data_IF_793138514425
#
_entry.id   IF_793138514425
#
_cell.length_a   1.000
_cell.length_b   1.000
_cell.length_c   1.000
_cell.angle_alpha   90.00
_cell.angle_beta   90.00
_cell.angle_gamma   90.00
#
_symmetry.space_group_name_H-M   'P 1'
#
loop_
_entity.id
_entity.type
_entity.pdbx_description
1 polymer ?
#
# COMPACT_ATOMS: atom_id res chain seq x y z
N UNK A 1 -82.67 47.50 -45.22
CA UNK A 1 -81.49 48.50 -45.62
C UNK A 1 -80.88 48.98 -43.52
N UNK A 2 -80.25 48.66 -42.93
CA UNK A 2 -79.91 48.93 -41.72
C UNK A 2 -79.84 50.00 -41.59
N UNK A 3 -80.44 50.53 -40.38
CA UNK A 3 -79.92 51.98 -39.75
C UNK A 3 -78.28 52.07 -40.24
N UNK A 4 -77.87 53.21 -39.85
CA UNK A 4 -76.10 53.71 -39.62
C UNK A 4 -75.97 53.27 -38.25
N UNK A 5 -76.77 53.83 -36.98
CA UNK A 5 -77.21 53.66 -35.78
C UNK A 5 -76.77 51.94 -35.32
N UNK A 6 -77.44 51.05 -35.92
CA UNK A 6 -77.27 49.65 -36.15
C UNK A 6 -75.75 49.34 -36.09
N UNK A 7 -75.38 49.60 -37.44
CA UNK A 7 -74.41 48.93 -38.00
C UNK A 7 -73.47 49.86 -36.90
N UNK A 8 -73.48 51.00 -36.42
CA UNK A 8 -72.33 51.63 -35.51
C UNK A 8 -72.16 50.62 -34.21
N UNK A 9 -73.64 50.65 -33.58
CA UNK A 9 -73.54 49.31 -32.26
C UNK A 9 -72.88 48.00 -32.38
N UNK A 10 -73.41 47.48 -33.93
CA UNK A 10 -72.24 46.72 -34.09
C UNK A 10 -70.83 46.42 -33.95
N UNK A 11 -70.13 47.41 -34.64
CA UNK A 11 -68.95 47.67 -34.36
C UNK A 11 -68.28 47.99 -33.66
N UNK A 12 -69.21 48.97 -32.55
CA UNK A 12 -68.87 48.77 -31.11
C UNK A 12 -68.72 47.66 -29.92
N UNK A 13 -69.56 46.72 -30.45
CA UNK A 13 -69.59 45.62 -29.62
C UNK A 13 -68.33 44.77 -30.13
N UNK A 14 -67.58 44.65 -31.78
CA UNK A 14 -67.27 43.65 -32.32
C UNK A 14 -65.64 44.29 -31.67
N UNK A 15 -65.71 45.81 -31.18
CA UNK A 15 -64.35 46.68 -31.01
C UNK A 15 -64.04 46.02 -29.63
N UNK A 16 -65.39 45.99 -28.62
CA UNK A 16 -65.25 45.61 -27.45
C UNK A 16 -64.90 43.87 -26.92
N UNK A 17 -65.38 43.29 -27.98
CA UNK A 17 -65.02 41.55 -28.13
C UNK A 17 -63.51 41.50 -28.54
N UNK A 18 -62.93 42.45 -29.30
CA UNK A 18 -61.38 42.58 -30.35
C UNK A 18 -60.73 43.26 -28.66
N UNK A 19 -60.80 43.95 -28.19
CA UNK A 19 -60.47 44.51 -26.84
C UNK A 19 -60.15 44.13 -25.71
N UNK A 20 -61.25 42.86 -25.70
CA UNK A 20 -61.23 42.13 -24.09
C UNK A 20 -60.71 41.10 -24.65
N UNK A 21 -60.23 40.54 -26.34
CA UNK A 21 -59.19 39.09 -26.25
C UNK A 21 -58.31 39.72 -26.09
N UNK A 22 -57.75 41.08 -26.67
CA UNK A 22 -56.48 41.62 -26.69
C UNK A 22 -55.99 41.71 -25.66
N UNK A 23 -56.83 42.48 -24.28
CA UNK A 23 -56.54 42.63 -23.09
C UNK A 23 -56.10 41.13 -22.05
N UNK A 24 -56.84 40.21 -22.52
CA UNK A 24 -56.92 38.58 -22.04
C UNK A 24 -55.26 38.32 -22.48
N UNK A 25 -54.80 38.81 -23.85
CA UNK A 25 -53.66 37.81 -24.35
C UNK A 25 -52.67 38.71 -23.74
N UNK A 26 -52.87 40.12 -23.89
CA UNK A 26 -51.79 40.62 -23.01
C UNK A 26 -51.25 40.79 -21.64
N UNK A 27 -52.02 40.21 -20.90
CA UNK A 27 -52.24 40.14 -19.21
C UNK A 27 -51.50 38.49 -19.21
N UNK A 28 -51.88 37.75 -20.24
CA UNK A 28 -51.06 36.16 -20.12
C UNK A 28 -50.18 35.76 -20.60
N UNK A 29 -49.33 36.82 -21.51
CA UNK A 29 -48.05 37.18 -21.52
C UNK A 29 -47.21 38.12 -20.53
N UNK A 30 -48.26 39.61 -19.76
CA UNK A 30 -46.88 39.58 -19.15
C UNK A 30 -46.92 38.67 -17.72
N UNK A 31 -48.21 37.86 -17.48
CA UNK A 31 -47.80 37.15 -16.36
C UNK A 31 -46.47 35.98 -16.64
N UNK A 32 -46.70 35.39 -18.21
CA UNK A 32 -45.49 34.77 -18.57
C UNK A 32 -44.08 35.19 -18.20
N UNK A 33 -44.16 36.65 -18.98
CA UNK A 33 -43.03 37.41 -18.64
C UNK A 33 -42.59 37.91 -17.39
N UNK A 34 -43.10 37.68 -16.17
CA UNK A 34 -42.58 37.90 -14.80
C UNK A 34 -42.42 36.29 -14.28
N UNK A 35 -43.06 35.41 -14.65
CA UNK A 35 -42.46 34.13 -14.23
C UNK A 35 -41.34 33.66 -14.58
N UNK A 36 -40.87 34.21 -16.01
CA UNK A 36 -39.68 33.83 -16.62
C UNK A 36 -38.49 34.94 -16.24
N UNK A 37 -38.95 36.24 -15.34
CA UNK A 37 -37.85 36.94 -15.30
C UNK A 37 -37.92 36.48 -13.52
N UNK A 38 -38.63 35.88 -13.05
CA UNK A 38 -38.53 35.69 -11.36
C UNK A 38 -37.42 34.04 -11.79
N UNK A 39 -37.68 33.80 -12.55
CA UNK A 39 -36.37 32.30 -13.33
C UNK A 39 -35.42 32.58 -13.00
N UNK A 40 -35.34 33.64 -14.30
CA UNK A 40 -33.66 34.27 -14.41
C UNK A 40 -32.90 34.70 -13.19
N UNK A 41 -33.69 35.31 -12.15
CA UNK A 41 -32.91 35.63 -11.33
C UNK A 41 -32.41 34.71 -10.40
N UNK A 42 -34.17 34.05 -9.79
CA UNK A 42 -33.10 32.76 -9.42
C UNK A 42 -32.24 31.79 -10.11
N UNK A 43 -32.16 31.41 -11.11
CA UNK A 43 -30.92 30.97 -11.89
C UNK A 43 -29.75 31.68 -11.41
N UNK A 44 -29.74 33.05 -11.83
CA UNK A 44 -28.56 33.88 -11.85
C UNK A 44 -27.97 33.54 -10.31
N UNK A 45 -28.92 33.77 -9.15
CA UNK A 45 -28.17 33.39 -7.98
C UNK A 45 -28.06 32.35 -7.13
N UNK A 46 -28.37 31.57 -8.14
CA UNK A 46 -28.06 29.86 -8.03
C UNK A 46 -26.66 29.36 -8.91
N UNK A 47 -26.47 30.13 -9.71
CA UNK A 47 -24.58 30.25 -10.68
C UNK A 47 -24.13 31.15 -9.89
N UNK A 48 -24.15 32.51 -8.76
CA UNK A 48 -23.55 32.94 -8.15
C UNK A 48 -23.19 32.34 -7.14
N UNK A 49 -24.09 32.03 -6.21
CA UNK A 49 -23.62 30.97 -5.38
C UNK A 49 -22.84 29.49 -5.31
N UNK A 50 -22.67 29.08 -6.43
CA UNK A 50 -21.86 27.65 -7.09
C UNK A 50 -20.78 28.23 -7.41
N UNK A 51 -20.30 29.61 -8.19
CA UNK A 51 -19.65 30.11 -8.17
C UNK A 51 -18.41 30.46 -7.13
N UNK A 52 -19.68 31.09 -6.41
CA UNK A 52 -18.70 31.70 -5.04
C UNK A 52 -18.05 30.47 -4.02
N UNK A 53 -19.02 29.37 -3.89
CA UNK A 53 -18.49 27.82 -3.61
C UNK A 53 -17.50 27.69 -3.86
N UNK A 54 -16.87 27.54 -5.19
CA UNK A 54 -16.17 26.99 -6.35
C UNK A 54 -15.03 28.01 -6.32
N UNK A 55 -14.79 28.76 -6.54
CA UNK A 55 -13.94 30.14 -5.46
C UNK A 55 -13.18 29.67 -4.37
N UNK A 56 -14.15 29.78 -3.26
CA UNK A 56 -13.45 29.43 -1.87
C UNK A 56 -12.85 28.07 -1.85
N UNK A 57 -13.74 27.08 -2.34
CA UNK A 57 -12.59 25.49 -2.37
C UNK A 57 -11.14 25.45 -3.43
N UNK A 58 -10.68 26.77 -4.61
CA UNK A 58 -9.65 26.60 -5.48
C UNK A 58 -8.82 27.29 -4.29
N UNK A 59 -9.43 28.06 -3.52
CA UNK A 59 -8.65 29.23 -2.57
C UNK A 59 -7.82 28.27 -1.28
N UNK A 60 -8.73 27.36 -1.21
CA UNK A 60 -8.58 26.66 0.14
C UNK A 60 -7.68 25.56 -0.48
N UNK A 61 -7.40 25.17 -1.51
CA UNK A 61 -6.70 23.99 -2.68
C UNK A 61 -5.61 25.03 -2.22
N UNK A 62 -5.77 26.20 -3.00
CA UNK A 62 -4.37 26.89 -3.37
C UNK A 62 -3.69 26.94 -2.13
N UNK A 63 -4.34 27.29 -0.81
CA UNK A 63 -3.63 27.35 0.88
C UNK A 63 -3.02 26.47 0.94
N UNK A 64 -3.53 24.92 0.73
CA UNK A 64 -3.17 23.82 1.45
C UNK A 64 -1.67 23.52 0.67
N UNK A 65 -1.97 24.06 -0.53
CA UNK A 65 -0.63 23.50 -1.65
C UNK A 65 0.83 24.77 -1.53
N UNK A 66 0.29 25.49 -1.25
CA UNK A 66 1.51 26.52 -0.71
C UNK A 66 1.97 26.08 1.05
N UNK A 67 0.72 26.09 1.77
CA UNK A 67 1.45 25.27 3.19
C UNK A 67 2.50 23.79 2.72
N UNK A 68 2.31 23.53 1.59
CA UNK A 68 2.60 21.96 1.61
C UNK A 68 3.27 22.03 -0.38
N UNK A 69 4.59 22.73 -0.24
CA UNK A 69 5.13 23.09 -1.45
C UNK A 69 6.07 21.50 -1.78
N UNK A 70 6.57 20.77 -1.03
CA UNK A 70 6.86 19.83 -1.49
C UNK A 70 5.98 18.03 -1.55
N UNK A 71 4.82 18.18 -1.49
CA UNK A 71 4.07 17.37 -1.31
C UNK A 71 4.43 16.56 -2.68
N UNK A 72 3.73 16.86 -3.55
CA UNK A 72 3.85 16.53 -5.32
C UNK A 72 5.19 15.90 -5.29
N UNK A 73 6.28 16.53 -5.12
CA UNK A 73 7.13 15.68 -5.09
C UNK A 73 8.01 14.49 -4.19
N UNK A 74 7.37 14.56 -3.31
CA UNK A 74 7.16 13.47 -2.05
C UNK A 74 6.32 12.31 -2.62
N UNK A 75 5.34 12.71 -3.30
CA UNK A 75 4.98 11.50 -3.56
C UNK A 75 5.16 10.48 -5.37
N UNK A 76 5.70 11.81 -5.71
CA UNK A 76 6.55 10.86 -7.26
C UNK A 76 7.84 10.43 -6.82
N UNK A 77 8.84 10.43 -5.89
CA UNK A 77 9.53 9.90 -5.08
C UNK A 77 9.05 8.57 -4.61
N UNK A 78 8.08 8.67 -4.00
CA UNK A 78 7.54 7.62 -3.11
C UNK A 78 7.36 6.56 -4.25
N UNK A 79 6.52 6.76 -5.62
CA UNK A 79 6.25 5.69 -6.35
C UNK A 79 7.38 5.19 -7.11
N UNK A 80 8.52 5.70 -7.34
CA UNK A 80 9.83 5.74 -7.92
C UNK A 80 10.51 4.59 -6.93
N UNK A 81 11.05 5.50 -5.36
CA UNK A 81 11.50 4.03 -4.72
C UNK A 81 10.52 2.72 -4.67
N UNK A 82 9.17 2.50 -4.82
CA UNK A 82 8.10 1.50 -5.22
C UNK A 82 8.56 0.59 -6.51
N UNK A 83 9.01 1.60 -7.58
CA UNK A 83 9.24 0.95 -8.43
C UNK A 83 10.50 0.24 -8.68
N UNK A 84 11.45 1.05 -8.10
CA UNK A 84 12.77 0.69 -8.23
C UNK A 84 13.53 -0.29 -6.64
N UNK A 85 12.47 -0.78 -6.10
CA UNK A 85 12.08 -2.05 -5.35
C UNK A 85 11.92 -2.94 -5.75
N UNK A 86 10.59 -3.04 -6.14
CA UNK A 86 10.22 -4.19 -7.28
C UNK A 86 11.09 -4.37 -8.18
N UNK A 87 11.76 -3.49 -9.18
CA UNK A 87 13.16 -4.31 -9.93
C UNK A 87 14.28 -4.69 -9.15
N UNK A 88 14.46 -4.44 -7.81
CA UNK A 88 15.40 -5.05 -6.92
C UNK A 88 14.94 -6.17 -6.85
N UNK A 89 13.75 -6.34 -6.15
CA UNK A 89 13.25 -7.55 -5.91
C UNK A 89 13.16 -8.92 -6.80
N UNK A 90 12.58 -8.61 -8.02
CA UNK A 90 13.25 -9.45 -9.52
C UNK A 90 14.07 -9.78 -9.61
N UNK A 91 15.18 -8.49 -9.96
CA UNK A 91 16.58 -9.29 -10.50
C UNK A 91 17.22 -9.84 -9.13
N UNK A 92 16.77 -9.84 -7.37
CA UNK A 92 17.53 -10.97 -7.18
C UNK A 92 17.16 -12.20 -6.77
N UNK A 93 15.78 -12.58 -7.26
CA UNK A 93 14.95 -13.38 -7.85
C UNK A 93 15.51 -14.29 -9.01
N UNK A 94 15.97 -13.27 -9.65
CA UNK A 94 16.77 -13.97 -10.95
C UNK A 94 18.02 -14.29 -10.38
N UNK A 95 18.98 -13.70 -9.97
CA UNK A 95 19.82 -13.81 -9.56
C UNK A 95 19.99 -15.18 -8.43
N UNK A 96 18.76 -14.85 -7.73
CA UNK A 96 18.76 -16.53 -6.94
C UNK A 96 18.51 -17.55 -7.66
N UNK A 97 17.63 -17.88 -8.62
CA UNK A 97 17.76 -18.89 -9.98
C UNK A 97 18.84 -19.36 -10.41
N UNK A 98 19.79 -18.35 -10.65
CA UNK A 98 21.26 -19.26 -11.76
C UNK A 98 21.68 -19.50 -10.41
N UNK A 99 22.13 -18.83 -9.25
CA UNK A 99 22.64 -19.69 -8.48
C UNK A 99 22.45 -20.72 -7.90
N UNK A 100 21.01 -21.19 -7.61
CA UNK A 100 20.52 -22.64 -7.08
C UNK A 100 21.03 -23.14 -8.40
N UNK A 101 20.79 -22.66 -9.43
CA UNK A 101 20.99 -24.01 -10.98
C UNK A 101 22.59 -23.79 -11.18
N UNK A 102 23.64 -23.19 -10.05
CA UNK A 102 24.55 -23.11 -10.37
C UNK A 102 24.99 -24.40 -9.63
N UNK A 103 24.51 -24.67 -8.54
CA UNK A 103 24.95 -25.41 -7.35
C UNK A 103 24.38 -26.88 -7.66
N UNK A 104 22.99 -26.71 -8.22
CA UNK A 104 22.84 -28.00 -8.97
C UNK A 104 23.22 -28.46 -10.04
N UNK A 105 23.76 -27.93 -10.85
CA UNK A 105 24.77 -28.26 -11.70
C UNK A 105 25.90 -28.45 -11.70
N UNK A 106 26.20 -28.11 -10.04
CA UNK A 106 28.21 -28.51 -9.89
C UNK A 106 28.26 -29.89 -9.89
N UNK A 107 28.99 -30.62 -10.53
CA UNK A 107 29.60 -32.78 -10.44
C UNK A 107 29.21 -32.36 -8.48
N UNK A 108 28.82 -33.52 -8.67
CA UNK A 108 28.32 -34.21 -7.27
C UNK A 108 29.66 -34.86 -7.03
N UNK A 109 30.75 -34.05 -6.83
CA UNK A 109 32.32 -34.67 -6.28
C UNK A 109 31.40 -35.20 -5.06
N UNK A 110 31.91 -37.04 -5.23
CA UNK A 110 31.06 -37.28 -4.75
C UNK A 110 30.94 -37.35 -2.58
N UNK A 111 30.08 -37.01 -2.61
CA UNK A 111 30.13 -37.14 -0.74
C UNK A 111 29.67 -38.33 -0.89
N UNK A 112 31.22 -38.95 0.31
CA UNK A 112 30.60 -40.27 0.98
C UNK A 112 29.20 -40.21 1.14
N UNK A 113 28.98 -41.43 0.60
CA UNK A 113 27.23 -42.03 0.64
C UNK A 113 26.92 -42.27 1.89
N UNK A 114 25.59 -41.61 2.32
CA UNK A 114 25.17 -42.57 4.44
C UNK A 114 25.19 -43.98 3.85
N UNK A 115 26.03 -43.83 4.93
CA UNK A 115 25.59 -45.42 5.54
C UNK A 115 24.48 -45.94 6.69
N UNK A 116 24.14 -46.82 6.37
CA UNK A 116 22.54 -46.86 6.88
C UNK A 116 22.69 -46.42 8.23
N UNK A 117 21.13 -46.08 8.58
CA UNK A 117 21.07 -45.67 10.24
C UNK A 117 21.09 -47.19 11.00
N UNK A 118 22.28 -46.85 11.49
CA UNK A 118 22.38 -47.31 12.91
C UNK A 118 22.01 -46.54 13.87
N UNK A 119 21.05 -47.44 14.69
CA UNK A 119 20.49 -46.08 15.77
C UNK A 119 22.04 -46.29 16.42
N UNK A 120 22.08 -45.07 17.16
CA UNK A 120 23.43 -44.60 18.11
C UNK A 120 23.21 -43.63 19.08
N UNK A 121 23.01 -44.30 20.61
CA UNK A 121 23.11 -43.32 22.13
C UNK A 121 24.52 -43.02 21.62
N UNK A 122 24.48 -41.35 22.25
CA UNK A 122 25.30 -40.42 22.48
C UNK A 122 26.04 -40.57 22.59
N UNK A 123 26.88 -40.25 21.50
CA UNK A 123 28.59 -39.54 21.51
C UNK A 123 28.43 -39.00 20.33
N UNK A 124 29.46 -38.52 19.80
CA UNK A 124 29.90 -37.06 19.13
C UNK A 124 30.36 -37.74 17.87
N UNK A 125 29.33 -37.19 16.90
CA UNK A 125 29.47 -37.80 15.59
C UNK A 125 30.64 -36.86 14.84
N UNK A 126 31.32 -37.69 14.19
CA UNK A 126 32.60 -36.67 13.97
C UNK A 126 32.21 -36.36 12.38
N UNK A 127 31.20 -37.24 11.39
CA UNK A 127 30.96 -36.86 10.31
C UNK A 127 30.21 -35.11 10.39
N UNK A 128 29.41 -35.13 11.29
CA UNK A 128 28.51 -33.92 11.10
C UNK A 128 29.93 -32.61 12.10
N UNK A 129 30.59 -33.00 12.70
CA UNK A 129 32.05 -32.26 12.76
C UNK A 129 32.55 -31.63 11.99
N UNK A 130 32.74 -32.33 10.98
CA UNK A 130 33.76 -32.72 9.81
C UNK A 130 32.79 -31.70 8.58
N UNK A 131 31.31 -32.30 8.78
CA UNK A 131 30.53 -31.28 7.52
C UNK A 131 30.55 -29.74 8.40
N UNK A 132 30.45 -29.70 9.58
CA UNK A 132 30.54 -28.46 10.36
C UNK A 132 32.13 -27.67 10.13
N UNK A 133 33.07 -28.14 9.92
CA UNK A 133 34.28 -28.21 9.47
C UNK A 133 34.01 -27.21 7.82
N UNK A 134 33.41 -28.15 7.09
CA UNK A 134 33.95 -27.57 6.20
C UNK A 134 32.55 -26.41 5.59
N UNK A 135 31.91 -26.05 6.55
CA UNK A 135 30.65 -25.05 5.92
C UNK A 135 31.11 -23.52 6.42
N UNK A 136 30.29 -22.80 5.35
CA UNK A 136 30.87 -21.18 5.34
C UNK A 136 30.24 -20.38 6.27
N UNK A 137 28.63 -21.35 6.16
CA UNK A 137 27.50 -20.30 7.09
C UNK A 137 26.88 -21.78 7.63
N UNK A 138 26.22 -22.10 9.02
CA UNK A 138 25.41 -22.45 9.42
C UNK A 138 24.04 -22.20 9.63
N UNK A 139 22.81 -22.90 9.48
CA UNK A 139 21.79 -22.17 9.98
C UNK A 139 20.90 -23.31 10.68
N UNK A 140 20.90 -22.61 11.88
CA UNK A 140 20.40 -23.51 13.06
C UNK A 140 18.78 -23.13 13.51
N UNK A 141 18.42 -24.65 12.95
CA UNK A 141 16.67 -24.35 12.97
C UNK A 141 15.98 -24.70 14.40
N UNK A 142 15.64 -24.16 15.21
CA UNK A 142 14.89 -24.90 16.60
C UNK A 142 13.43 -25.03 15.95
N UNK A 143 13.31 -26.71 15.92
CA UNK A 143 11.80 -26.84 15.58
C UNK A 143 11.32 -27.81 15.34
N UNK A 144 12.05 -28.88 14.77
CA UNK A 144 12.09 -30.08 14.14
C UNK A 144 13.08 -31.55 14.59
N UNK A 145 13.88 -31.13 15.45
CA UNK A 145 14.75 -32.48 16.14
C UNK A 145 14.88 -32.75 17.30
N UNK A 146 14.83 -33.91 18.03
CA UNK A 146 14.99 -33.96 19.56
C UNK A 146 16.25 -32.77 19.98
N UNK A 147 15.95 -32.66 21.30
CA UNK A 147 16.76 -31.59 22.13
C UNK A 147 17.76 -31.51 21.71
N UNK A 148 18.61 -32.40 21.81
CA UNK A 148 20.48 -32.13 21.95
C UNK A 148 20.59 -31.55 21.14
N UNK A 149 20.49 -32.26 19.37
CA UNK A 149 21.31 -31.76 18.50
C UNK A 149 21.35 -29.93 18.25
N UNK A 150 20.45 -29.23 18.23
CA UNK A 150 20.55 -27.87 18.42
C UNK A 150 21.71 -26.82 19.34
N UNK A 151 21.16 -27.58 20.41
CA UNK A 151 21.99 -26.93 21.00
C UNK A 151 23.92 -27.35 20.62
N UNK A 152 23.86 -28.35 20.47
CA UNK A 152 25.20 -28.87 20.19
C UNK A 152 25.78 -28.08 18.91
N UNK A 153 25.48 -28.02 18.07
CA UNK A 153 25.47 -26.90 17.25
C UNK A 153 25.55 -25.56 17.15
N UNK A 154 24.73 -24.72 17.88
CA UNK A 154 25.10 -23.88 18.48
C UNK A 154 26.43 -23.40 19.56
N UNK A 155 26.68 -24.19 20.12
CA UNK A 155 27.86 -24.50 20.71
C UNK A 155 29.10 -24.84 20.16
N UNK A 156 29.20 -25.37 19.41
CA UNK A 156 29.87 -25.89 18.21
C UNK A 156 30.35 -24.31 17.02
N UNK A 157 29.36 -24.04 17.23
CA UNK A 157 29.32 -22.30 16.07
C UNK A 157 29.88 -21.71 17.54
N UNK A 158 29.85 -21.78 18.83
CA UNK A 158 30.05 -20.71 19.88
C UNK A 158 31.72 -20.77 20.29
N UNK A 159 31.67 -21.92 19.96
CA UNK A 159 32.91 -22.03 20.50
C UNK A 159 34.53 -21.99 19.41
N UNK A 160 33.69 -22.40 17.94
CA UNK A 160 34.81 -22.32 16.82
C UNK A 160 34.61 -20.91 15.90
N UNK A 161 33.72 -20.32 16.26
CA UNK A 161 33.82 -18.58 15.96
C UNK A 161 33.37 -18.68 13.97
N UNK A 162 32.13 -19.96 14.06
CA UNK A 162 31.56 -19.92 12.94
C UNK A 162 30.51 -19.08 13.04
N UNK A 163 30.38 -18.04 11.03
CA UNK A 163 28.90 -17.72 11.16
C UNK A 163 27.60 -18.08 11.37
N UNK A 164 26.72 -18.37 12.05
CA UNK A 164 25.73 -18.90 12.35
C UNK A 164 24.14 -18.23 12.19
N UNK A 165 23.61 -18.30 11.46
CA UNK A 165 21.70 -17.62 11.92
C UNK A 165 20.98 -18.57 12.58
N UNK A 166 20.68 -18.14 13.79
CA UNK A 166 19.59 -18.99 14.75
C UNK A 166 18.12 -18.33 13.64
N UNK A 167 16.97 -19.44 13.63
CA UNK A 167 15.92 -19.21 13.59
C UNK A 167 14.85 -19.94 14.58
N UNK A 168 14.31 -18.55 14.95
CA UNK A 168 13.44 -19.19 16.65
C UNK A 168 11.98 -19.84 15.88
N UNK A 169 11.79 -19.83 14.49
CA UNK A 169 10.53 -20.47 14.15
C UNK A 169 10.77 -21.52 13.20
N UNK A 170 9.98 -22.54 13.73
CA UNK A 170 9.99 -23.94 12.53
C UNK A 170 9.04 -23.65 11.16
N UNK A 171 9.95 -23.90 10.45
CA UNK A 171 9.11 -23.61 8.86
C UNK A 171 7.89 -24.21 8.13
N UNK A 172 7.32 -24.73 9.94
CA UNK A 172 6.23 -25.54 9.46
C UNK A 172 5.12 -26.00 10.43
N UNK A 173 4.21 -25.02 10.89
CA UNK A 173 3.01 -25.10 11.42
C UNK A 173 1.92 -23.76 11.23
N UNK A 174 1.05 -23.94 10.67
CA UNK A 174 0.19 -23.29 10.50
C UNK A 174 -0.51 -21.85 10.99
N UNK A 175 -0.42 -21.01 10.32
CA UNK A 175 -1.15 -20.02 11.41
C UNK A 175 -0.82 -18.51 12.22
N UNK A 176 -0.45 -17.77 11.61
CA UNK A 176 -0.66 -15.86 11.84
C UNK A 176 -0.42 -15.59 12.89
N UNK A 177 1.15 -14.85 13.16
CA UNK A 177 0.86 -13.24 13.59
C UNK A 177 2.12 -12.72 12.78
N UNK A 178 2.33 -11.69 12.94
CA UNK A 178 3.05 -10.78 12.18
C UNK A 178 4.33 -10.36 12.68
N UNK A 179 4.70 -11.62 13.65
CA UNK A 179 5.89 -10.98 14.25
C UNK A 179 7.10 -11.64 13.02
N UNK A 180 8.19 -10.67 12.30
CA UNK A 180 8.89 -10.49 11.46
C UNK A 180 10.16 -11.71 12.24
N UNK A 181 10.34 -12.84 11.52
CA UNK A 181 11.33 -13.30 12.01
C UNK A 181 12.76 -13.13 12.31
N UNK A 182 13.36 -12.77 13.79
CA UNK A 182 14.58 -12.23 14.30
C UNK A 182 15.82 -13.22 13.34
N UNK A 183 16.49 -12.65 12.57
CA UNK A 183 17.60 -13.39 12.09
C UNK A 183 18.33 -13.26 13.05
N UNK A 184 19.09 -14.01 13.92
CA UNK A 184 20.24 -13.54 14.61
C UNK A 184 21.32 -14.04 14.26
N UNK A 185 22.25 -12.59 13.08
CA UNK A 185 23.28 -12.87 12.85
C UNK A 185 24.66 -13.33 14.44
N UNK A 186 24.96 -14.41 14.04
CA UNK A 186 26.41 -14.30 15.17
C UNK A 186 27.57 -14.58 14.02
N UNK A 187 28.42 -13.48 14.29
CA UNK A 187 29.79 -13.32 13.44
C UNK A 187 30.84 -13.88 14.13
N UNK A 188 31.90 -14.25 13.79
CA UNK A 188 33.34 -14.49 14.99
C UNK A 188 33.77 -13.80 15.91
N UNK A 189 33.10 -12.20 15.70
CA UNK A 189 33.34 -11.27 16.76
C UNK A 189 32.52 -10.21 17.19
N UNK A 190 31.24 -11.08 16.93
CA UNK A 190 29.92 -10.34 18.48
C UNK A 190 28.93 -10.85 17.71
N UNK A 191 27.95 -11.72 18.53
CA UNK A 191 26.04 -11.47 18.00
C UNK A 191 25.92 -9.89 17.31
N UNK A 192 25.31 -10.25 16.79
CA UNK A 192 24.84 -8.90 16.00
C UNK A 192 23.21 -9.46 15.37
N UNK A 193 22.51 -8.72 15.87
CA UNK A 193 20.69 -8.85 16.01
C UNK A 193 20.94 -7.77 14.26
N UNK A 194 20.25 -8.22 13.38
CA UNK A 194 20.40 -7.61 11.96
C UNK A 194 18.35 -8.06 11.73
N UNK A 195 17.85 -7.35 12.51
CA UNK A 195 16.45 -6.45 11.86
C UNK A 195 15.95 -5.58 12.45
N UNK A 196 15.26 -4.36 11.90
CA UNK A 196 14.90 -3.05 12.04
C UNK A 196 14.57 -3.16 13.79
N UNK A 197 14.99 -2.18 13.92
CA UNK A 197 14.77 -1.59 15.50
C UNK A 197 15.41 -1.87 17.14
N UNK A 198 16.18 -0.64 17.17
CA UNK A 198 16.72 -0.90 18.31
C UNK A 198 17.87 -1.55 19.39
N UNK A 199 18.72 -1.42 19.77
CA UNK A 199 19.84 -1.69 20.53
C UNK A 199 19.32 -1.23 22.41
N UNK A 200 19.37 -2.23 22.52
CA UNK A 200 19.16 -2.52 24.00
C UNK A 200 20.44 -2.74 24.56
N UNK A 201 21.09 -1.37 25.09
CA UNK A 201 22.32 -1.69 26.27
C UNK A 201 22.11 -1.98 27.07
N UNK A 202 22.36 -3.22 27.92
CA UNK A 202 22.38 -4.04 29.26
C UNK A 202 23.32 -3.44 30.14
N UNK A 203 23.38 -2.14 30.86
CA UNK A 203 23.83 -1.85 32.06
C UNK A 203 24.45 -2.49 32.30
N UNK A 204 25.88 -2.80 32.65
CA UNK A 204 26.88 -3.38 33.67
C UNK A 204 26.23 -2.32 34.77
N UNK A 205 25.70 -3.02 35.84
CA UNK A 205 25.10 -2.99 37.74
C UNK A 205 27.08 -3.81 38.07
N UNK A 206 27.86 -3.21 39.02
CA UNK A 206 29.03 -3.54 39.72
C UNK A 206 28.43 -4.10 41.07
N UNK A 207 28.62 -4.82 41.02
CA UNK A 207 28.73 -5.64 42.92
C UNK A 207 30.54 -6.83 42.78
#
# INVERSE_FOLDING_TARGET
>A
MHSLSEEFLVLCRQLGEAQTRCSAALAEQAGELEQLRAEVVRLRAAVVVRETRLALAQDDLAQLQAAQPGLRRRRDMARHIAALAERIASLSRECLRWRLQAVAAAPQEQGIAPAPAAAVDGTDNPALASSLAAADLVICQTGCISHDEYWRVQDHCRRTGKPCILMDQPLGAGAVDKAQPVVVLRMARGLRAVSGVQAVETATTPE
#
